data_IF_575186830150
#
_entry.id   IF_575186830150
#
_cell.length_a   1.000
_cell.length_b   1.000
_cell.length_c   1.000
_cell.angle_alpha   90.00
_cell.angle_beta   90.00
_cell.angle_gamma   90.00
#
_symmetry.space_group_name_H-M   'P 1'
#
loop_
_entity.id
_entity.type
_entity.pdbx_description
1 polymer ?
#
# COMPACT_ATOMS: atom_id res chain seq x y z
N UNK A 1 2.58 13.34 15.49
CA UNK A 1 2.14 13.32 14.64
C UNK A 1 0.88 12.70 13.95
N UNK A 2 -0.18 12.80 13.62
CA UNK A 2 -1.44 12.22 13.26
C UNK A 2 -1.53 11.45 11.82
N UNK A 3 -0.88 10.02 11.72
CA UNK A 3 -1.31 9.54 10.43
C UNK A 3 -2.25 9.25 9.79
N UNK A 4 -2.37 9.93 8.81
CA UNK A 4 -3.41 9.94 7.92
C UNK A 4 -3.68 8.59 7.06
N UNK A 5 -4.51 7.63 6.70
CA UNK A 5 -4.27 6.37 5.97
C UNK A 5 -5.69 6.22 4.61
N UNK A 6 -5.30 6.21 3.61
CA UNK A 6 -6.18 5.85 2.59
C UNK A 6 -6.31 4.00 2.53
N UNK A 7 -7.52 3.92 3.06
CA UNK A 7 -7.61 2.33 2.45
C UNK A 7 -8.44 1.77 0.85
N UNK A 8 -8.33 1.37 0.16
CA UNK A 8 -9.01 1.60 -1.10
C UNK A 8 -9.19 -0.20 -1.36
N UNK A 9 -10.76 -0.33 -1.27
CA UNK A 9 -10.41 -1.48 -1.37
C UNK A 9 -12.77 -1.88 -1.90
N UNK A 10 -12.78 -2.42 -2.99
CA UNK A 10 -14.14 -2.67 -3.75
C UNK A 10 -14.95 -3.35 -1.82
N UNK A 11 -14.47 -3.98 -1.31
CA UNK A 11 -15.32 -4.90 -0.30
C UNK A 11 -15.48 -4.57 1.05
N UNK A 12 -16.11 -3.98 1.42
CA UNK A 12 -16.72 -3.41 2.45
C UNK A 12 -16.15 -4.22 3.71
N UNK A 13 -16.80 -5.41 3.96
CA UNK A 13 -16.07 -6.31 5.24
C UNK A 13 -14.39 -6.63 4.93
N UNK A 14 -13.85 -6.12 3.85
CA UNK A 14 -12.46 -6.54 3.74
C UNK A 14 -11.41 -5.72 4.47
N UNK A 15 -12.17 -3.88 4.34
CA UNK A 15 -11.79 -2.58 4.85
C UNK A 15 -11.64 -2.98 6.57
N UNK A 16 -12.18 -3.61 6.73
CA UNK A 16 -12.24 -3.74 8.22
C UNK A 16 -10.69 -4.50 8.90
N UNK A 17 -10.52 -5.38 7.99
CA UNK A 17 -9.25 -6.21 8.29
C UNK A 17 -7.67 -5.03 8.37
N UNK A 18 -7.51 -4.69 6.96
CA UNK A 18 -6.36 -3.45 7.21
C UNK A 18 -6.42 -2.80 8.23
N UNK A 19 -8.25 -2.19 8.53
CA UNK A 19 -8.01 -1.49 9.28
C UNK A 19 -7.59 -1.28 10.89
N UNK A 20 -8.02 -2.62 11.37
CA UNK A 20 -7.34 -2.71 12.59
C UNK A 20 -5.92 -2.96 12.63
N UNK A 21 -5.29 -3.46 12.14
CA UNK A 21 -4.11 -3.52 11.88
C UNK A 21 -3.13 -2.46 11.38
N UNK A 22 -3.92 -1.21 10.86
CA UNK A 22 -3.09 -0.09 10.83
C UNK A 22 -3.04 0.72 12.24
N UNK A 23 -4.62 0.23 13.04
CA UNK A 23 -5.08 0.79 14.34
C UNK A 23 -4.06 -0.27 15.27
N UNK A 24 -3.84 -1.04 15.45
CA UNK A 24 -2.72 -1.58 16.23
C UNK A 24 -1.09 -1.17 15.69
N UNK A 25 -0.86 -1.30 14.76
CA UNK A 25 0.51 -0.63 14.83
C UNK A 25 0.66 0.94 14.71
N UNK A 26 -0.09 1.58 14.13
CA UNK A 26 0.45 3.07 14.15
C UNK A 26 -0.38 3.67 15.22
N UNK A 27 -1.30 3.12 16.33
CA UNK A 27 -2.19 3.64 17.27
C UNK A 27 -3.78 3.94 16.92
N UNK A 28 -4.21 4.15 17.96
CA UNK A 28 -6.24 3.70 17.82
C UNK A 28 -6.16 5.38 17.40
N UNK A 29 -5.70 6.36 17.20
CA UNK A 29 -5.59 8.02 16.91
C UNK A 29 -5.24 8.04 15.33
N UNK A 30 -4.91 7.39 14.61
CA UNK A 30 -4.80 7.20 13.28
C UNK A 30 -5.80 7.34 12.87
N UNK A 31 -5.80 8.71 11.63
CA UNK A 31 -7.15 9.01 11.05
C UNK A 31 -7.29 7.66 9.89
N UNK A 32 -8.09 7.39 9.19
CA UNK A 32 -8.08 6.21 8.50
C UNK A 32 -9.50 6.81 7.62
N UNK A 33 -9.56 6.73 6.41
CA UNK A 33 -10.19 6.94 5.41
C UNK A 33 -10.43 5.55 3.96
N UNK A 34 -11.67 6.17 3.78
CA UNK A 34 -11.88 4.39 2.88
C UNK A 34 -11.98 5.18 1.14
N UNK A 35 -11.54 4.15 0.09
CA UNK A 35 -12.32 4.32 -0.88
C UNK A 35 -12.33 2.51 -1.63
N UNK A 36 -13.75 3.31 -2.33
CA UNK A 36 -14.52 1.60 -3.26
C UNK A 36 -14.01 1.29 -4.71
N UNK A 37 -13.44 2.20 -5.25
CA UNK A 37 -13.06 2.06 -6.97
C UNK A 37 -11.55 3.03 -6.98
N UNK A 38 -10.76 2.84 -7.56
CA UNK A 38 -9.89 3.50 -8.14
C UNK A 38 -10.38 5.02 -8.44
N UNK A 39 -11.52 5.90 -8.78
CA UNK A 39 -11.69 6.86 -9.16
C UNK A 39 -11.34 7.35 -7.73
N UNK A 40 -12.19 7.00 -6.93
CA UNK A 40 -12.61 7.68 -5.49
C UNK A 40 -10.95 7.91 -4.96
N UNK A 41 -10.14 7.02 -5.01
CA UNK A 41 -8.99 6.82 -4.53
C UNK A 41 -8.17 8.00 -4.78
N UNK A 42 -8.09 8.26 -6.23
CA UNK A 42 -7.82 9.25 -6.58
C UNK A 42 -8.16 10.31 -6.54
N UNK A 43 -9.70 10.77 -6.62
CA UNK A 43 -10.13 12.37 -6.40
C UNK A 43 -9.51 12.34 -4.12
N UNK A 44 -9.73 11.20 -3.57
CA UNK A 44 -9.07 11.70 -2.08
C UNK A 44 -7.77 11.76 -1.95
N UNK A 45 -6.92 11.24 -3.10
CA UNK A 45 -5.39 11.79 -2.89
C UNK A 45 -5.33 13.22 -3.17
N UNK A 46 -6.10 13.48 -4.62
CA UNK A 46 -6.23 15.34 -4.69
C UNK A 46 -6.56 16.08 -3.75
N UNK A 47 -7.47 15.47 -2.61
CA UNK A 47 -8.13 16.67 -1.81
C UNK A 47 -7.93 16.57 -0.24
N UNK A 48 -7.27 14.93 -0.05
CA UNK A 48 -6.64 14.98 1.26
C UNK A 48 -5.10 14.65 1.24
N UNK A 49 -4.78 14.94 2.75
CA UNK A 49 -3.32 14.37 2.55
C UNK A 49 -3.00 13.23 3.37
N UNK A 50 -2.63 12.16 2.93
CA UNK A 50 -1.89 10.72 3.42
C UNK A 50 -0.58 10.79 3.83
N UNK A 51 -0.56 9.84 4.44
CA UNK A 51 0.87 9.36 4.90
C UNK A 51 1.64 8.14 3.81
N UNK A 52 0.14 6.94 3.87
CA UNK A 52 0.05 5.69 3.30
C UNK A 52 -1.16 5.46 2.67
N UNK A 53 -1.04 4.88 1.22
CA UNK A 53 -1.89 4.24 0.72
C UNK A 53 -1.73 2.41 0.64
N UNK A 54 -3.29 2.09 1.49
CA UNK A 54 -2.80 0.47 1.52
C UNK A 54 -4.54 0.70 0.58
N UNK A 55 -3.95 -0.21 -0.48
CA UNK A 55 -4.95 -0.70 -1.67
C UNK A 55 -4.97 -1.97 -2.54
N UNK A 56 -6.04 -2.27 -2.75
CA UNK A 56 -6.43 -3.61 -3.35
C UNK A 56 -6.07 -3.11 -5.39
N UNK A 57 -5.54 -3.97 -6.32
CA UNK A 57 -5.63 -3.30 -7.39
C UNK A 57 -6.77 -4.54 -7.67
N UNK A 58 -7.66 -5.19 -7.20
CA UNK A 58 -8.56 -5.76 -8.46
C UNK A 58 -9.94 -5.02 -7.77
N UNK A 59 -9.59 -4.02 -8.06
CA UNK A 59 -11.14 -2.70 -8.08
C UNK A 59 -11.91 -2.34 -9.25
N UNK A 60 -12.96 -2.17 -9.51
CA UNK A 60 -13.56 -1.25 -10.26
C UNK A 60 -12.88 -0.24 -10.61
N UNK A 61 -12.95 0.83 -11.86
CA UNK A 61 -12.05 1.61 -12.56
C UNK A 61 -10.28 1.85 -12.00
N UNK A 62 -10.08 0.93 -12.06
CA UNK A 62 -8.93 0.70 -11.81
C UNK A 62 -8.24 -0.11 -12.96
N UNK A 63 -7.17 0.91 -13.63
CA UNK A 63 -6.08 0.03 -14.61
C UNK A 63 -4.55 -0.22 -13.26
N UNK A 64 -4.60 -1.21 -13.00
CA UNK A 64 -3.96 -2.10 -11.43
C UNK A 64 -2.56 -1.24 -11.58
N UNK A 65 -1.59 -1.31 -12.80
CA UNK A 65 -0.75 -0.36 -13.14
C UNK A 65 -0.53 1.30 -12.94
N UNK A 66 -1.75 1.40 -13.66
CA UNK A 66 -2.59 3.19 -13.87
C UNK A 66 -2.38 3.57 -12.89
N UNK A 67 -3.08 3.53 -11.56
CA UNK A 67 -3.27 3.50 -9.89
C UNK A 67 -2.03 4.31 -10.01
N UNK A 68 -1.21 3.37 -9.70
CA UNK A 68 0.14 3.52 -9.22
C UNK A 68 0.91 4.62 -9.29
N UNK A 69 1.05 4.45 -10.99
CA UNK A 69 1.58 5.83 -11.53
C UNK A 69 0.68 6.81 -11.36
N UNK A 70 -0.60 7.43 -11.37
CA UNK A 70 -1.33 8.17 -11.13
C UNK A 70 -1.07 8.79 -9.69
N UNK A 71 -1.19 7.66 -8.83
CA UNK A 71 -1.09 8.09 -7.52
C UNK A 71 0.15 8.74 -7.38
N UNK A 72 1.65 8.19 -7.18
CA UNK A 72 2.85 8.92 -7.35
C UNK A 72 3.17 10.16 -8.30
N UNK A 73 2.14 10.34 -9.40
CA UNK A 73 2.40 11.41 -9.76
C UNK A 73 1.74 12.62 -9.40
N UNK A 74 0.35 12.44 -8.67
CA UNK A 74 -0.08 13.27 -7.55
C UNK A 74 0.64 13.69 -6.28
N UNK A 75 1.35 13.11 -5.43
CA UNK A 75 2.45 12.59 -4.88
C UNK A 75 3.16 11.52 -4.55
N UNK A 76 4.55 11.87 -4.49
CA UNK A 76 5.99 11.19 -5.12
C UNK A 76 5.98 10.51 -3.86
N UNK A 77 5.72 11.24 -2.32
CA UNK A 77 6.10 10.99 -1.67
C UNK A 77 5.19 10.12 -0.83
N UNK A 78 3.98 9.76 -1.11
CA UNK A 78 3.07 8.54 -0.45
C UNK A 78 3.33 7.18 -0.46
N UNK A 79 3.45 6.49 0.79
CA UNK A 79 3.60 5.42 0.82
C UNK A 79 3.02 4.05 -0.06
N UNK A 80 2.73 3.68 -0.69
CA UNK A 80 1.96 2.39 -1.34
C UNK A 80 2.09 1.12 -1.06
N UNK A 81 1.21 0.70 -0.12
CA UNK A 81 1.22 -1.10 -0.05
C UNK A 81 0.27 -1.91 -0.90
N UNK A 82 0.58 -2.68 -1.44
CA UNK A 82 -0.77 -3.33 -2.34
C UNK A 82 -0.77 -4.22 -1.54
N UNK A 83 -2.13 -4.61 -1.51
CA UNK A 83 -3.09 -5.45 -0.75
C UNK A 83 -3.81 -6.62 -1.89
N UNK A 84 -3.73 -7.80 -1.92
CA UNK A 84 -4.57 -8.74 -2.82
C UNK A 84 -4.32 -9.74 -3.08
N UNK A 85 -5.24 -10.52 -3.36
CA UNK A 85 -5.58 -11.99 -3.31
C UNK A 85 -4.88 -13.17 -4.33
N UNK A 86 -4.01 -11.85 -5.45
CA UNK A 86 -3.60 -12.40 -6.59
C UNK A 86 -1.89 -12.98 -5.81
N UNK A 87 -1.55 -14.33 -6.25
CA UNK A 87 -0.35 -14.21 -5.66
C UNK A 87 0.58 -14.59 -6.68
N UNK A 88 2.02 -13.77 -7.21
CA UNK A 88 2.66 -13.79 -7.54
C UNK A 88 4.11 -12.74 -7.54
N UNK A 89 4.88 -13.10 -7.22
CA UNK A 89 6.56 -12.66 -6.75
C UNK A 89 7.14 -11.78 -8.45
N UNK A 90 6.62 -12.38 -9.72
CA UNK A 90 6.66 -11.32 -10.97
C UNK A 90 5.83 -10.39 -11.09
N UNK A 91 4.61 -10.60 -10.24
CA UNK A 91 3.64 -9.44 -10.25
C UNK A 91 4.33 -8.58 -9.47
N UNK A 92 4.31 -8.70 -8.63
CA UNK A 92 4.99 -7.67 -7.33
C UNK A 92 6.20 -7.26 -8.03
N UNK A 93 7.00 -7.33 -8.44
CA UNK A 93 8.31 -6.81 -9.15
C UNK A 93 7.89 -5.62 -9.90
N UNK A 94 6.80 -5.46 -10.46
CA UNK A 94 6.40 -4.27 -11.44
C UNK A 94 5.83 -3.44 -10.77
N UNK A 95 5.11 -3.58 -9.82
CA UNK A 95 4.77 -2.81 -8.60
C UNK A 95 6.16 -2.00 -7.90
N UNK A 96 6.58 -2.44 -7.36
CA UNK A 96 8.25 -2.26 -7.02
C UNK A 96 9.16 -1.53 -7.83
N UNK A 97 9.02 -1.50 -8.87
CA UNK A 97 9.65 -0.62 -9.79
C UNK A 97 9.00 0.46 -10.05
N UNK A 98 7.80 1.01 -9.84
CA UNK A 98 7.31 1.94 -10.18
C UNK A 98 6.99 3.00 -8.58
N UNK A 99 7.81 2.12 -7.54
CA UNK A 99 7.98 2.60 -5.82
C UNK A 99 6.98 2.03 -5.55
N UNK A 100 5.95 1.43 -5.08
CA UNK A 100 5.50 0.66 -4.22
C UNK A 100 6.06 -0.31 -3.01
N UNK A 101 5.99 0.53 -1.53
CA UNK A 101 6.77 -0.07 -0.94
C UNK A 101 6.68 -1.23 -0.32
N UNK A 102 5.33 -2.09 -0.39
CA UNK A 102 5.13 -3.38 0.15
C UNK A 102 3.57 -4.08 -0.85
N UNK A 103 3.83 -5.64 -0.86
CA UNK A 103 3.22 -5.75 -1.68
C UNK A 103 2.58 -7.16 -0.75
N UNK A 104 1.29 -7.39 -0.10
CA UNK A 104 0.88 -8.19 0.70
C UNK A 104 -0.29 -9.60 -0.10
N UNK A 105 -0.36 -10.28 0.41
CA UNK A 105 -1.07 -11.58 -0.56
C UNK A 105 -2.27 -11.50 0.63
N UNK A 106 -3.62 -11.36 0.47
CA UNK A 106 -4.99 -11.82 1.51
C UNK A 106 -4.78 -12.98 1.81
N UNK A 107 -4.49 -13.75 1.00
CA UNK A 107 -4.94 -15.74 1.89
C UNK A 107 -3.38 -15.82 2.50
N UNK A 108 -2.09 -15.01 2.38
CA UNK A 108 -0.86 -15.29 2.80
C UNK A 108 -0.97 -13.87 3.93
N UNK A 109 -1.69 -13.92 5.18
CA UNK A 109 -2.12 -12.95 5.78
C UNK A 109 -0.44 -12.76 6.96
N UNK A 110 0.34 -13.87 6.61
CA UNK A 110 1.19 -13.39 7.57
C UNK A 110 2.70 -12.83 6.97
N UNK A 111 2.61 -12.93 5.88
CA UNK A 111 3.90 -12.25 4.37
C UNK A 111 3.89 -11.28 3.86
N UNK A 112 4.69 -10.47 4.14
CA UNK A 112 4.91 -9.56 3.40
C UNK A 112 5.88 -9.81 2.10
N UNK A 113 5.83 -9.00 1.10
CA UNK A 113 7.02 -9.02 0.09
C UNK A 113 7.52 -7.47 0.62
N UNK A 114 8.86 -7.22 0.13
CA UNK A 114 9.02 -6.22 0.88
C UNK A 114 10.08 -6.28 -1.21
N UNK A 115 10.59 -5.26 -2.05
CA UNK A 115 11.97 -4.93 -2.83
C UNK A 115 12.63 -5.56 -2.85
N UNK A 116 13.12 -6.14 -1.54
CA UNK A 116 14.30 -7.11 -1.12
C UNK A 116 14.78 -8.42 -0.76
N UNK A 117 13.15 -8.95 0.02
CA UNK A 117 12.83 -9.98 0.61
C UNK A 117 11.46 -10.40 0.84
N UNK A 118 10.95 -11.30 1.18
CA UNK A 118 9.80 -11.69 2.36
C UNK A 118 10.13 -11.70 3.57
N UNK A 119 9.71 -10.78 4.48
CA UNK A 119 9.32 -10.65 5.88
C UNK A 119 7.96 -10.75 6.40
N UNK A 120 7.91 -11.09 7.55
CA UNK A 120 6.62 -10.75 8.79
C UNK A 120 6.13 -9.38 8.63
N UNK A 121 5.04 -9.29 8.55
CA UNK A 121 4.24 -7.96 8.75
C UNK A 121 4.33 -7.33 9.59
N UNK A 122 4.55 -7.27 11.00
CA UNK A 122 5.32 -6.78 11.91
C UNK A 122 6.41 -5.97 11.63
N UNK A 123 7.39 -7.21 11.36
CA UNK A 123 8.59 -6.03 10.56
C UNK A 123 8.63 -5.27 9.77
N UNK A 124 8.10 -5.13 8.93
CA UNK A 124 8.12 -3.81 7.54
C UNK A 124 7.15 -2.79 8.80
N UNK A 125 6.41 -2.52 9.54
CA UNK A 125 5.34 -1.79 9.67
C UNK A 125 6.43 -1.58 10.95
N UNK A 126 6.90 -2.03 12.11
CA UNK A 126 7.74 -1.46 13.45
C UNK A 126 9.22 -1.15 12.42
N UNK A 127 9.62 -2.10 11.75
CA UNK A 127 11.16 -1.69 11.33
C UNK A 127 11.04 -0.63 10.27
N UNK A 128 11.22 0.56 10.62
CA UNK A 128 11.75 1.91 9.97
C UNK A 128 11.57 1.93 8.09
N UNK A 129 11.00 2.14 7.47
CA UNK A 129 11.06 3.60 7.32
C UNK A 129 12.90 3.75 7.24
N UNK A 130 13.71 2.97 6.77
CA UNK A 130 15.04 3.07 6.93
C UNK A 130 15.74 2.03 5.88
N UNK A 131 15.19 1.94 4.93
CA UNK A 131 16.37 1.84 3.66
C UNK A 131 15.83 2.35 2.77
N UNK A 132 16.78 3.22 2.89
CA UNK A 132 17.31 4.48 1.57
C UNK A 132 18.04 3.31 1.18
N UNK A 133 17.69 3.29 -0.20
CA UNK A 133 18.03 2.81 -1.50
C UNK A 133 19.72 3.16 -1.69
N UNK A 134 20.85 2.12 -1.90
CA UNK A 134 22.29 2.50 -2.26
C UNK A 134 21.99 1.86 -3.63
N UNK A 135 21.39 2.71 -4.67
CA UNK A 135 21.64 2.45 -6.04
C UNK A 135 22.72 2.37 -6.89
N UNK A 136 23.81 1.87 -6.53
CA UNK A 136 25.13 1.82 -6.98
C UNK A 136 25.47 0.61 -7.31
N UNK A 137 25.13 0.02 -8.81
CA UNK A 137 25.62 -0.79 -9.50
C UNK A 137 25.16 -1.82 -9.77
N UNK A 138 25.05 -2.76 -10.71
CA UNK A 138 24.10 -4.03 -10.91
C UNK A 138 25.68 -4.72 -11.15
N UNK A 139 25.60 -6.45 -10.74
CA UNK A 139 26.09 -7.36 -11.51
C UNK A 139 24.79 -8.87 -11.68
#
# INVERSE_FOLDING_TARGET
MTHSVLIADDHQLVRKGPQLVVKEILGFNTAIEFAKNGSETIEKIKTLNFSMLLTDLNMPETDELGIITQVLKLDPKLRIIVITVRPDRFFAKRFFREGVMAYINKMESDRVLNVENTVPLTTSFRGRLTTSYDLRHPA
#
